data_IF_953690263037
#
_entry.id   IF_953690263037
#
_cell.length_a   1.000
_cell.length_b   1.000
_cell.length_c   1.000
_cell.angle_alpha   90.00
_cell.angle_beta   90.00
_cell.angle_gamma   90.00
#
_symmetry.space_group_name_H-M   'P 1'
#
loop_
_entity.id
_entity.type
_entity.pdbx_description
1 polymer ?
#
# COMPACT_ATOMS: atom_id res chain seq x y z
N UNK A 1 -3.73 -4.01 20.86
CA UNK A 1 -2.94 -3.92 22.06
C UNK A 1 -1.70 -3.09 21.64
N UNK A 2 -1.11 -3.88 20.23
CA UNK A 2 0.50 -2.98 19.70
C UNK A 2 0.46 -2.09 20.03
N UNK A 3 -0.45 -0.95 18.93
CA UNK A 3 -0.66 0.20 19.58
C UNK A 3 -0.27 1.50 20.80
N UNK A 4 -1.17 0.42 21.35
CA UNK A 4 -1.55 1.17 23.00
C UNK A 4 -0.23 0.30 24.03
N UNK A 5 0.35 -0.29 23.48
CA UNK A 5 1.76 -1.29 24.15
C UNK A 5 3.34 0.06 23.52
N UNK A 6 3.00 0.99 22.72
CA UNK A 6 4.32 1.73 22.45
C UNK A 6 4.29 3.07 23.58
N UNK A 7 5.82 3.26 23.96
CA UNK A 7 6.20 4.12 25.59
C UNK A 7 5.49 6.12 24.93
N UNK A 8 5.05 5.95 23.91
CA UNK A 8 5.00 7.48 23.90
C UNK A 8 3.64 7.33 23.30
N UNK A 9 2.86 6.20 23.15
CA UNK A 9 0.97 6.65 22.78
C UNK A 9 0.48 6.85 23.90
N UNK A 10 0.04 8.19 23.99
CA UNK A 10 -0.95 8.72 24.96
C UNK A 10 -2.64 7.74 24.29
N UNK A 11 -2.80 7.72 23.46
CA UNK A 11 -4.30 7.43 23.10
C UNK A 11 -4.56 7.12 21.77
N UNK A 12 -5.22 5.52 21.68
CA UNK A 12 -5.72 4.86 20.40
C UNK A 12 -6.79 5.34 20.23
N UNK A 13 -6.78 5.50 18.57
CA UNK A 13 -8.28 5.83 18.50
C UNK A 13 -8.55 4.71 17.54
N UNK A 14 -10.00 4.25 17.55
CA UNK A 14 -10.37 2.60 16.88
C UNK A 14 -11.84 3.14 16.29
N UNK A 15 -11.37 3.12 14.79
CA UNK A 15 -13.22 3.08 14.19
C UNK A 15 -13.70 1.89 14.08
N UNK A 16 -15.01 2.13 15.21
CA UNK A 16 -15.83 0.83 15.61
C UNK A 16 -17.43 1.35 14.95
N UNK A 17 -17.95 0.60 14.04
CA UNK A 17 -19.04 0.58 13.21
C UNK A 17 -20.21 0.27 14.20
N UNK A 18 -19.93 -1.28 14.85
CA UNK A 18 -20.94 -2.06 15.64
C UNK A 18 -20.41 -2.17 16.73
N UNK A 19 -21.80 -2.34 17.95
CA UNK A 19 -21.68 -2.63 18.97
C UNK A 19 -20.77 -3.84 19.38
N UNK A 20 -20.73 -5.16 18.41
CA UNK A 20 -19.47 -6.33 18.75
C UNK A 20 -17.96 -5.99 18.74
N UNK A 21 -17.74 -4.73 18.05
CA UNK A 21 -16.45 -4.08 17.53
C UNK A 21 -16.06 -3.43 18.80
N UNK A 22 -17.16 -2.58 19.33
CA UNK A 22 -16.67 -2.10 20.82
C UNK A 22 -16.52 -2.76 22.03
N UNK A 23 -17.30 -3.81 22.29
CA UNK A 23 -17.13 -4.83 22.89
C UNK A 23 -15.65 -5.96 23.12
N UNK A 24 -15.41 -5.76 21.74
CA UNK A 24 -13.98 -6.88 21.31
C UNK A 24 -12.89 -5.29 22.16
N UNK A 25 -13.10 -4.36 21.59
CA UNK A 25 -12.68 -3.46 22.04
C UNK A 25 -12.07 -3.07 23.38
N UNK A 26 -12.88 -3.47 24.26
CA UNK A 26 -13.61 -3.14 25.90
C UNK A 26 -12.75 -4.27 26.09
N UNK A 27 -12.66 -5.65 26.04
CA UNK A 27 -12.22 -7.06 26.21
C UNK A 27 -10.64 -6.93 26.84
N UNK A 28 -10.20 -6.23 26.13
CA UNK A 28 -8.67 -5.72 26.48
C UNK A 28 -8.17 -4.74 26.85
N UNK A 29 -8.92 -3.71 26.54
CA UNK A 29 -8.24 -2.19 26.84
C UNK A 29 -9.16 -2.16 28.29
N UNK A 30 -10.09 -2.85 28.95
CA UNK A 30 -10.39 -2.67 30.72
C UNK A 30 -9.23 -2.98 31.34
N UNK A 31 -8.83 -4.13 31.27
CA UNK A 31 -7.42 -4.39 32.11
C UNK A 31 -6.79 -4.50 30.96
N UNK A 32 -6.22 -3.34 30.30
CA UNK A 32 -4.98 -3.60 29.35
C UNK A 32 -3.49 -3.84 29.97
N UNK A 33 -3.26 -5.22 29.39
CA UNK A 33 -1.87 -5.80 29.37
C UNK A 33 -0.79 -5.25 28.17
N UNK A 34 0.37 -4.95 28.09
CA UNK A 34 1.25 -4.47 26.99
C UNK A 34 1.81 -6.05 26.58
N UNK A 35 2.13 -5.88 25.41
CA UNK A 35 2.43 -7.14 24.61
C UNK A 35 3.82 -7.39 25.10
N UNK A 36 4.03 -8.75 25.52
CA UNK A 36 4.89 -9.70 26.30
C UNK A 36 6.07 -9.59 25.07
N UNK A 37 7.36 -9.42 25.05
CA UNK A 37 8.55 -9.69 24.18
C UNK A 37 8.58 -10.77 23.27
N UNK A 38 8.12 -11.98 23.74
CA UNK A 38 7.64 -12.11 22.77
C UNK A 38 6.23 -12.66 21.40
N UNK A 39 5.28 -11.59 22.09
CA UNK A 39 4.21 -11.00 21.09
C UNK A 39 4.90 -10.02 20.40
N UNK A 40 5.41 -9.07 20.93
CA UNK A 40 6.34 -7.87 19.88
C UNK A 40 7.26 -8.52 19.03
N UNK A 41 7.78 -10.02 19.32
CA UNK A 41 9.10 -10.65 18.41
C UNK A 41 7.78 -11.33 17.19
N UNK A 42 6.94 -11.44 17.60
CA UNK A 42 5.87 -12.09 16.63
C UNK A 42 5.56 -11.01 15.67
N UNK A 43 4.80 -10.12 16.25
CA UNK A 43 4.49 -8.75 15.38
C UNK A 43 5.36 -8.46 14.51
N UNK A 44 7.05 -8.07 14.89
CA UNK A 44 8.31 -7.96 14.16
C UNK A 44 8.27 -9.04 13.17
N UNK A 45 7.86 -10.08 13.11
CA UNK A 45 8.81 -10.88 12.31
C UNK A 45 7.16 -11.10 11.16
N UNK A 46 6.01 -10.96 11.87
CA UNK A 46 4.55 -11.05 10.90
C UNK A 46 4.99 -9.10 9.89
N UNK A 47 5.71 -8.24 10.63
CA UNK A 47 5.98 -7.30 9.44
C UNK A 47 6.46 -7.05 8.74
N UNK A 48 8.16 -7.97 8.91
CA UNK A 48 9.12 -8.64 8.21
C UNK A 48 8.67 -9.10 7.30
N UNK A 49 7.76 -9.96 7.41
CA UNK A 49 7.43 -10.91 5.87
C UNK A 49 6.39 -10.11 5.28
N UNK A 50 5.21 -9.41 5.30
CA UNK A 50 4.67 -8.17 4.82
C UNK A 50 5.68 -7.49 4.27
N UNK A 51 6.71 -7.00 4.82
CA UNK A 51 7.07 -5.88 3.54
C UNK A 51 8.15 -6.66 2.63
N UNK A 52 8.60 -8.18 3.17
CA UNK A 52 10.00 -8.98 1.93
C UNK A 52 8.97 -9.65 0.82
N UNK A 53 7.30 -9.04 0.93
CA UNK A 53 6.57 -9.32 -0.13
C UNK A 53 6.64 -8.42 -0.97
N UNK A 54 6.38 -6.87 -0.60
CA UNK A 54 6.04 -5.58 -1.10
C UNK A 54 7.12 -5.11 -2.36
N UNK A 55 7.13 -5.24 -3.46
CA UNK A 55 7.68 -5.22 -4.73
C UNK A 55 7.82 -3.21 -4.40
N UNK A 56 7.07 -2.43 -4.42
CA UNK A 56 7.03 -1.41 -4.51
C UNK A 56 6.59 -0.65 -3.35
N UNK A 57 7.51 -0.15 -2.89
CA UNK A 57 7.31 0.51 -0.91
C UNK A 57 6.78 1.63 -1.38
N UNK A 58 5.61 1.91 -1.73
CA UNK A 58 4.31 2.89 -2.02
C UNK A 58 3.94 3.25 -1.35
N UNK A 59 3.84 4.45 -0.60
CA UNK A 59 2.96 4.47 0.43
C UNK A 59 1.62 5.46 0.40
N UNK A 60 1.37 5.28 -1.24
CA UNK A 60 0.20 6.18 -2.39
C UNK A 60 -0.54 7.22 -1.46
N UNK A 61 0.87 8.09 -1.41
CA UNK A 61 0.68 9.38 -0.90
C UNK A 61 0.22 10.22 -2.37
N UNK A 62 0.20 10.45 -3.16
CA UNK A 62 -0.26 10.32 -4.25
C UNK A 62 0.61 11.71 -5.63
N UNK A 63 1.62 11.96 -4.67
CA UNK A 63 2.31 13.30 -5.05
C UNK A 63 2.81 13.55 -6.40
N UNK A 64 3.01 12.30 -6.68
CA UNK A 64 3.87 11.97 -7.78
C UNK A 64 2.18 12.11 -9.41
N UNK A 65 1.37 12.31 -8.70
CA UNK A 65 0.06 12.12 -9.66
C UNK A 65 -0.26 13.69 -10.32
N UNK A 66 0.23 14.23 -9.82
CA UNK A 66 -0.51 16.16 -9.90
C UNK A 66 0.33 16.75 -11.00
N UNK A 67 1.61 16.33 -10.95
CA UNK A 67 2.55 16.68 -12.04
C UNK A 67 3.15 15.54 -13.21
N UNK A 68 1.91 14.53 -13.15
CA UNK A 68 2.44 13.64 -14.21
C UNK A 68 1.48 14.19 -15.65
N UNK A 69 2.36 14.55 -16.90
CA UNK A 69 1.73 15.24 -18.08
C UNK A 69 0.33 14.18 -18.91
N UNK A 70 1.42 12.85 -18.83
CA UNK A 70 0.46 11.29 -19.05
C UNK A 70 -0.93 10.72 -18.03
N UNK A 71 -0.97 11.90 -16.75
CA UNK A 71 -2.27 11.60 -15.93
C UNK A 71 -2.18 10.04 -15.55
N UNK A 72 -0.49 9.47 -15.38
CA UNK A 72 -0.61 8.08 -15.15
C UNK A 72 -1.15 7.75 -13.98
N UNK A 73 -1.98 6.81 -13.54
CA UNK A 73 -2.61 6.64 -11.79
C UNK A 73 -1.28 5.68 -11.14
N UNK A 74 -0.38 6.47 -11.15
CA UNK A 74 1.28 5.46 -10.71
C UNK A 74 0.99 5.12 -9.53
N UNK A 75 0.53 5.23 -8.26
CA UNK A 75 0.40 5.11 -7.04
C UNK A 75 -0.90 3.60 -6.92
N UNK A 76 -2.34 4.21 -8.11
CA UNK A 76 -2.87 2.16 -8.33
C UNK A 76 -2.50 1.46 -9.16
N UNK A 77 -1.55 1.65 -9.83
CA UNK A 77 -0.70 0.61 -10.35
C UNK A 77 0.13 -0.06 -10.11
N UNK A 78 1.28 0.90 -8.87
CA UNK A 78 2.40 0.27 -8.35
C UNK A 78 1.21 -0.75 -7.20
N UNK A 79 0.32 -0.69 -6.36
CA UNK A 79 -0.89 -1.36 -5.55
C UNK A 79 -1.12 -2.78 -6.36
N UNK A 80 -1.62 -2.94 -8.19
CA UNK A 80 -1.38 -3.74 -8.55
C UNK A 80 -0.42 -4.86 -8.71
N UNK A 81 1.09 -4.08 -8.99
CA UNK A 81 2.27 -4.89 -8.39
C UNK A 81 2.07 -5.53 -7.29
N UNK A 82 2.01 -4.99 -6.26
CA UNK A 82 1.96 -5.35 -5.00
C UNK A 82 0.73 -6.41 -4.49
N UNK A 83 -0.23 -6.08 -4.93
CA UNK A 83 -1.05 -7.35 -5.04
C UNK A 83 -0.84 -8.73 -5.84
N UNK A 84 -0.28 -8.70 -6.95
CA UNK A 84 0.42 -10.07 -7.03
C UNK A 84 1.83 -10.83 -6.65
N UNK A 85 2.56 -9.41 -6.03
CA UNK A 85 3.84 -9.89 -5.52
C UNK A 85 2.71 -10.69 -3.77
N UNK A 86 2.42 -10.44 -2.90
CA UNK A 86 1.95 -10.62 -2.01
C UNK A 86 1.18 -11.48 -2.00
N UNK A 87 -0.19 -11.56 -3.26
CA UNK A 87 -0.96 -13.18 -3.30
C UNK A 87 -1.06 -13.71 -4.01
N UNK A 88 0.06 -13.84 -5.02
CA UNK A 88 0.74 -14.73 -5.99
C UNK A 88 -0.20 -14.15 -7.35
N UNK A 89 0.11 -15.27 -8.39
CA UNK A 89 -0.16 -15.45 -9.50
C UNK A 89 -1.58 -15.56 -9.86
N UNK A 90 -2.27 -15.56 -9.17
CA UNK A 90 -3.36 -15.75 -9.74
C UNK A 90 -4.65 -14.64 -9.24
N UNK A 91 -3.93 -13.58 -8.90
CA UNK A 91 -4.32 -11.97 -8.81
C UNK A 91 -3.98 -11.36 -10.10
N UNK A 92 -3.23 -12.09 -11.21
CA UNK A 92 -2.69 -11.48 -12.22
C UNK A 92 -4.12 -11.07 -13.43
N UNK A 93 -4.89 -11.90 -13.47
CA UNK A 93 -6.36 -11.66 -14.34
C UNK A 93 -6.78 -10.67 -13.81
N UNK A 94 -7.33 -10.88 -12.25
CA UNK A 94 -8.34 -9.21 -11.53
C UNK A 94 -7.29 -8.08 -11.85
N UNK A 95 -5.38 -8.21 -12.06
CA UNK A 95 -5.09 -7.01 -12.38
C UNK A 95 -5.02 -6.48 -13.20
N UNK A 96 -5.20 -7.12 -14.13
CA UNK A 96 -5.04 -6.80 -15.45
C UNK A 96 -6.56 -6.02 -15.83
N UNK A 97 -7.55 -6.35 -15.08
CA UNK A 97 -8.75 -6.27 -15.81
C UNK A 97 -8.79 -4.40 -14.78
N UNK A 98 -8.36 -4.42 -13.56
CA UNK A 98 -8.55 -3.19 -13.03
C UNK A 98 -7.53 -2.27 -14.03
N UNK A 99 -6.42 -2.79 -14.19
CA UNK A 99 -5.50 -1.71 -14.99
C UNK A 99 -6.31 -1.45 -16.42
N UNK A 100 -6.76 -1.68 -17.10
CA UNK A 100 -7.46 -1.99 -18.10
C UNK A 100 -9.09 -0.89 -17.99
N UNK A 101 -9.28 -1.11 -16.62
CA UNK A 101 -10.94 -0.17 -16.70
C UNK A 101 -10.53 0.74 -15.87
N UNK A 102 -9.04 1.33 -15.57
CA UNK A 102 -8.33 2.35 -15.21
C UNK A 102 -8.04 3.57 -16.59
N UNK A 103 -7.20 2.99 -17.52
CA UNK A 103 -6.82 3.23 -18.55
C UNK A 103 -8.06 3.29 -19.50
N UNK A 104 -8.53 2.04 -19.50
CA UNK A 104 -10.21 2.47 -20.73
C UNK A 104 -11.16 3.37 -20.44
N UNK A 105 -11.74 3.24 -19.20
CA UNK A 105 -13.02 3.59 -18.99
C UNK A 105 -12.88 4.95 -17.13
N UNK A 106 -11.58 5.06 -16.72
CA UNK A 106 -11.50 6.19 -15.85
C UNK A 106 -10.65 7.18 -16.85
N UNK A 107 -9.61 7.22 -18.28
CA UNK A 107 -9.00 8.07 -18.53
C UNK A 107 -7.91 8.18 -17.93
N UNK A 108 -7.03 7.64 -17.45
CA UNK A 108 -6.03 7.56 -17.06
C UNK A 108 -4.62 6.98 -17.96
N UNK A 109 -3.55 7.41 -18.22
CA UNK A 109 -2.66 7.22 -19.36
C UNK A 109 -2.11 5.61 -18.64
N UNK A 110 -1.90 4.98 -19.84
CA UNK A 110 -0.66 3.88 -19.70
C UNK A 110 0.61 4.01 -19.01
N UNK A 111 0.97 2.56 -18.53
CA UNK A 111 2.44 2.80 -17.90
C UNK A 111 3.31 3.15 -19.01
N UNK A 112 3.11 2.64 -20.22
CA UNK A 112 3.73 2.66 -21.63
C UNK A 112 3.60 4.13 -22.45
N UNK A 113 2.79 5.17 -21.75
CA UNK A 113 2.62 6.31 -21.97
C UNK A 113 3.76 7.15 -21.28
N UNK A 114 4.44 6.91 -20.07
CA UNK A 114 5.97 7.50 -19.75
C UNK A 114 6.80 7.79 -20.49
N UNK A 115 7.04 8.87 -20.27
CA UNK A 115 8.27 10.21 -21.53
C UNK A 115 9.37 10.67 -20.79
N UNK A 116 9.40 9.48 -19.34
CA UNK A 116 10.75 9.50 -18.92
C UNK A 116 11.21 11.37 -18.28
N UNK A 117 9.98 12.05 -17.47
CA UNK A 117 10.26 13.24 -17.30
C UNK A 117 10.95 13.46 -16.01
N UNK A 118 10.48 11.87 -14.91
CA UNK A 118 10.89 12.22 -13.73
C UNK A 118 10.32 12.90 -12.97
N UNK A 119 9.43 14.04 -13.21
CA UNK A 119 8.74 14.85 -11.99
C UNK A 119 8.14 14.36 -11.05
N UNK A 120 7.54 12.91 -11.33
CA UNK A 120 6.99 11.76 -10.31
C UNK A 120 7.92 11.65 -8.94
N UNK A 121 8.93 11.26 -9.70
CA UNK A 121 10.50 11.18 -8.63
C UNK A 121 11.05 12.02 -7.52
N UNK A 122 11.23 13.56 -8.43
CA UNK A 122 11.19 14.86 -7.91
C UNK A 122 9.96 14.86 -6.56
N UNK A 123 9.16 14.34 -6.71
CA UNK A 123 7.75 14.51 -5.48
C UNK A 123 7.92 13.51 -4.56
N UNK A 124 8.56 12.89 -4.81
CA UNK A 124 8.55 11.17 -3.87
C UNK A 124 8.82 11.40 -3.12
N UNK A 125 8.07 11.15 -1.90
CA UNK A 125 9.24 11.67 -0.17
C UNK A 125 10.15 10.11 -0.41
N UNK A 126 9.40 9.11 -0.95
CA UNK A 126 10.14 7.28 -0.64
C UNK A 126 11.28 7.44 -1.53
N UNK A 127 11.54 8.67 -2.44
CA UNK A 127 12.55 8.43 -3.56
C UNK A 127 12.72 7.26 -4.22
N UNK A 128 11.59 6.65 -5.00
CA UNK A 128 11.08 5.47 -5.60
C UNK A 128 11.93 6.16 -7.12
N UNK A 129 12.22 4.66 -8.09
CA UNK A 129 12.68 4.93 -9.36
C UNK A 129 11.53 4.43 -9.75
N UNK A 130 10.49 5.79 -10.27
CA UNK A 130 9.22 5.59 -10.15
C UNK A 130 9.45 5.35 -12.08
N UNK A 131 9.90 5.47 -12.63
CA UNK A 131 9.94 5.70 -14.07
C UNK A 131 10.33 4.37 -14.44
N UNK A 132 11.19 3.18 -13.34
CA UNK A 132 11.70 1.81 -13.99
C UNK A 132 10.58 1.14 -13.16
N UNK A 133 9.53 1.34 -12.22
CA UNK A 133 8.59 0.59 -12.16
C UNK A 133 7.71 0.70 -12.59
N UNK A 134 7.18 1.66 -13.54
CA UNK A 134 6.17 2.11 -14.90
C UNK A 134 6.44 1.16 -15.64
N UNK A 135 7.89 0.88 -16.20
CA UNK A 135 8.27 -0.05 -17.27
C UNK A 135 8.17 -1.61 -17.02
N UNK A 136 7.96 -1.97 -15.86
CA UNK A 136 7.92 -2.85 -14.78
C UNK A 136 6.36 -3.37 -14.80
N UNK A 137 5.22 -2.48 -14.41
CA UNK A 137 3.85 -2.27 -14.82
C UNK A 137 3.89 -2.45 -16.28
N UNK A 138 3.99 -1.48 -16.88
CA UNK A 138 3.67 -1.83 -18.51
C UNK A 138 4.11 -3.52 -19.02
N UNK A 139 5.28 -3.80 -18.86
CA UNK A 139 5.71 -5.25 -18.75
C UNK A 139 4.76 -6.24 -18.41
N UNK A 140 4.10 -6.03 -17.26
CA UNK A 140 3.13 -6.68 -16.50
C UNK A 140 1.50 -6.76 -17.10
N UNK A 141 1.16 -5.51 -17.85
CA UNK A 141 0.09 -5.28 -17.72
C UNK A 141 -1.23 -5.12 -19.42
N UNK A 142 0.32 -4.64 -19.83
CA UNK A 142 0.31 -4.02 -21.36
C UNK A 142 0.86 -5.66 -22.15
#
# INVERSE_FOLDING_TARGET
>A
RFAASQEHVFKVLSGMSDEQQVEDNLSYMKDFAPLSDEEKDLVAKSAAIIKSKEKVPCTGCRYCTDGCPMKIAIPDYFKLLNRISMFGEGQLASAKSIYKDRTEKEGHGKASDCVGCRQCEEHCPQHLPITEYLEEVAKTFE
#
